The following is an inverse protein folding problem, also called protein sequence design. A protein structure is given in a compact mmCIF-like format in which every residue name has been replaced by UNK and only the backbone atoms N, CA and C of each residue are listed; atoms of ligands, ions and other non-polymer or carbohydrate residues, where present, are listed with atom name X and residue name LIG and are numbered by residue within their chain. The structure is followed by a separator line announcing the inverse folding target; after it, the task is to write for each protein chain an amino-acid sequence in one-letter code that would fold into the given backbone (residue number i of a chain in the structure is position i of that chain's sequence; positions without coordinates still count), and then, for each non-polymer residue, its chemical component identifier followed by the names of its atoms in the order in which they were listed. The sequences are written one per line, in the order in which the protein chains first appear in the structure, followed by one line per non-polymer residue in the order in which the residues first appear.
data_IF_823541730753
#
_entry.id   IF_823541730753
#
_cell.length_a   1.000
_cell.length_b   1.000
_cell.length_c   1.000
_cell.angle_alpha   90.00
_cell.angle_beta   90.00
_cell.angle_gamma   90.00
#
_symmetry.space_group_name_H-M   'P 1'
#
loop_
_entity.id
_entity.type
_entity.pdbx_description
1 polymer ?
#
# COMPACT_ATOMS: atom_id res chain seq x y z
N UNK A 1 7.21 9.91 9.89
CA UNK A 1 6.64 8.44 9.39
C UNK A 1 7.72 8.09 8.18
N UNK A 2 8.11 9.20 7.71
CA UNK A 2 9.12 9.14 6.35
C UNK A 2 10.55 8.30 7.00
N UNK A 3 10.73 7.97 8.52
CA UNK A 3 11.68 7.21 8.75
C UNK A 3 11.37 5.58 8.97
N UNK A 4 9.89 5.37 9.64
CA UNK A 4 9.38 4.08 9.25
C UNK A 4 9.15 3.25 7.96
N UNK A 5 8.94 4.23 6.90
CA UNK A 5 8.88 3.72 5.70
C UNK A 5 10.15 3.32 4.97
N UNK A 6 11.20 4.39 5.10
CA UNK A 6 12.54 4.41 4.47
C UNK A 6 13.00 2.46 5.61
N UNK A 7 13.00 2.87 6.84
CA UNK A 7 13.30 1.45 7.62
C UNK A 7 13.41 0.34 7.12
N UNK A 8 11.72 0.43 6.95
CA UNK A 8 10.84 -1.45 6.07
C UNK A 8 11.54 -1.38 4.77
N UNK A 9 11.69 0.21 4.21
CA UNK A 9 12.23 -0.57 2.26
C UNK A 9 13.56 -1.04 2.80
N UNK A 10 14.37 -0.45 3.67
CA UNK A 10 15.88 -0.76 3.78
C UNK A 10 16.34 -2.24 4.33
N UNK A 11 15.23 -2.71 4.89
CA UNK A 11 15.15 -3.94 5.53
C UNK A 11 15.62 -5.11 4.65
N UNK A 12 15.24 -5.12 3.72
CA UNK A 12 14.91 -5.82 2.24
C UNK A 12 13.71 -7.17 2.64
N UNK A 13 12.94 -6.54 3.28
CA UNK A 13 11.46 -7.56 3.60
C UNK A 13 10.91 -7.80 2.70
N UNK A 14 10.81 -6.17 1.67
CA UNK A 14 9.90 -6.15 1.09
C UNK A 14 10.12 -6.69 -0.44
N UNK A 15 11.43 -6.89 -0.76
CA UNK A 15 12.60 -6.89 -2.13
C UNK A 15 13.64 -6.33 -2.24
N UNK A 16 14.80 -6.55 -3.08
CA UNK A 16 16.08 -6.00 -3.21
C UNK A 16 16.13 -4.88 -4.42
N UNK A 17 16.98 -3.86 -4.16
CA UNK A 17 17.12 -2.83 -5.32
C UNK A 17 15.59 -1.87 -5.49
N UNK A 18 15.08 -1.56 -4.53
CA UNK A 18 14.14 -0.44 -4.43
C UNK A 18 14.81 0.78 -4.90
N UNK A 19 14.54 1.32 -5.32
CA UNK A 19 14.69 2.41 -6.47
C UNK A 19 13.81 3.48 -6.24
N UNK A 20 12.47 3.46 -6.34
CA UNK A 20 11.41 4.58 -6.12
C UNK A 20 10.70 4.88 -4.59
N UNK A 21 12.02 5.14 -3.58
CA UNK A 21 11.40 5.34 -2.30
C UNK A 21 10.39 6.06 -2.07
N UNK A 22 10.38 7.33 -2.39
CA UNK A 22 9.28 8.04 -2.03
C UNK A 22 7.71 8.32 -2.40
N UNK A 23 7.80 6.91 -3.69
CA UNK A 23 6.58 6.55 -4.41
C UNK A 23 5.50 5.75 -2.61
N UNK A 24 6.00 5.04 -2.07
CA UNK A 24 5.85 4.60 -0.71
C UNK A 24 5.09 5.60 0.29
N UNK A 25 3.88 5.23 0.97
CA UNK A 25 3.07 5.98 1.76
C UNK A 25 2.71 4.82 3.22
N UNK A 26 2.44 6.07 3.98
CA UNK A 26 2.04 4.77 5.12
C UNK A 26 -0.08 4.93 5.43
N UNK A 27 -0.29 4.36 5.32
CA UNK A 27 -2.06 4.35 5.73
C UNK A 27 -2.07 3.77 7.27
N UNK A 28 -2.61 4.37 7.69
CA UNK A 28 -3.75 4.10 9.15
C UNK A 28 -5.07 4.10 8.69
N UNK A 29 -5.57 2.52 8.68
CA UNK A 29 -7.11 2.16 8.75
C UNK A 29 -7.59 1.69 9.61
N UNK A 30 -9.30 2.17 10.04
CA UNK A 30 -9.53 1.61 11.13
C UNK A 30 -9.87 0.31 10.98
N UNK A 31 -10.13 -1.36 11.61
CA UNK A 31 -10.37 -2.24 11.02
C UNK A 31 -12.41 -2.57 11.64
N UNK A 32 -12.85 -1.53 12.19
CA UNK A 32 -14.01 -1.68 12.25
C UNK A 32 -14.97 -0.89 11.50
N UNK A 33 -14.70 0.41 11.00
CA UNK A 33 -15.48 1.37 9.92
C UNK A 33 -14.53 1.52 8.55
N UNK A 34 -14.96 1.98 8.40
CA UNK A 34 -14.51 2.62 6.72
C UNK A 34 -13.43 3.70 6.79
N UNK A 35 -12.77 4.61 8.49
CA UNK A 35 -12.12 5.03 8.38
C UNK A 35 -10.80 5.09 8.01
N UNK A 36 -10.18 5.77 7.31
CA UNK A 36 -8.98 5.93 6.67
C UNK A 36 -7.91 7.11 6.74
N UNK A 37 -6.95 7.13 7.52
CA UNK A 37 -5.96 8.14 7.38
C UNK A 37 -4.80 8.03 6.53
N UNK A 38 -4.66 9.13 5.42
CA UNK A 38 -2.90 8.70 4.50
C UNK A 38 -1.79 9.72 6.05
N UNK A 39 -1.07 8.80 6.62
CA UNK A 39 0.00 9.67 7.16
C UNK A 39 1.21 10.58 6.57
N UNK A 40 0.95 12.33 6.79
CA UNK A 40 2.00 12.23 6.35
C UNK A 40 3.50 12.46 6.31
N UNK A 41 4.46 12.33 5.72
CA UNK A 41 5.65 12.09 5.89
C UNK A 41 6.42 12.62 7.24
N UNK A 42 6.42 14.03 7.40
CA UNK A 42 6.98 14.50 8.23
C UNK A 42 6.15 14.23 9.67
N UNK A 43 5.38 13.71 9.89
CA UNK A 43 4.39 13.25 11.25
C UNK A 43 5.13 12.37 12.13
N UNK A 44 5.58 12.88 13.26
CA UNK A 44 6.02 11.96 14.01
C UNK A 44 4.76 10.79 14.70
N UNK A 45 5.85 9.78 15.14
CA UNK A 45 4.81 8.57 15.79
C UNK A 45 4.05 9.09 16.80
N UNK A 46 4.35 10.21 17.70
CA UNK A 46 3.68 10.92 18.97
C UNK A 46 2.32 11.31 18.72
N UNK A 47 2.54 12.07 17.49
CA UNK A 47 1.47 12.97 16.39
C UNK A 47 0.83 12.01 15.72
N UNK A 48 0.73 11.02 15.57
CA UNK A 48 -0.08 10.04 14.77
C UNK A 48 -0.70 9.56 16.01
N UNK A 49 -0.12 9.03 17.21
CA UNK A 49 -1.24 8.31 18.44
C UNK A 49 -2.38 9.30 18.97
N UNK A 50 -1.56 10.60 19.33
CA UNK A 50 -2.54 11.20 20.22
C UNK A 50 -3.40 11.80 19.01
N UNK A 51 -3.62 12.10 17.64
CA UNK A 51 -4.36 12.61 16.81
C UNK A 51 -5.31 11.36 16.61
N UNK A 52 -5.31 10.25 16.54
CA UNK A 52 -6.20 9.44 15.91
C UNK A 52 -5.80 8.20 16.34
N UNK A 53 -4.95 7.70 17.01
CA UNK A 53 -5.09 6.13 18.13
C UNK A 53 -6.07 6.64 19.45
N UNK A 54 -5.71 7.70 19.83
CA UNK A 54 -6.19 8.50 21.26
C UNK A 54 -7.85 8.24 20.75
N UNK A 55 -9.03 7.97 19.80
CA UNK A 55 -10.17 8.08 19.57
C UNK A 55 -10.45 6.99 19.55
N UNK A 56 -9.45 5.44 19.41
CA UNK A 56 -10.29 3.82 19.54
C UNK A 56 -9.08 3.23 20.50
N UNK A 57 -9.46 1.91 20.78
CA UNK A 57 -8.19 0.88 21.08
C UNK A 57 -6.94 0.53 19.95
N UNK A 58 -6.14 0.77 20.33
CA UNK A 58 -4.37 0.50 19.69
C UNK A 58 -4.94 -0.69 18.56
N UNK A 59 -5.68 -2.11 19.25
CA UNK A 59 -6.15 -3.45 18.12
C UNK A 59 -6.55 -2.73 17.20
N UNK A 60 -7.39 -1.93 17.15
CA UNK A 60 -8.63 -2.00 16.22
C UNK A 60 -8.13 -1.04 14.97
N UNK A 61 -6.66 -0.52 14.67
CA UNK A 61 -6.36 -0.06 13.98
C UNK A 61 -4.85 -0.59 13.23
N UNK A 62 -4.73 -0.41 11.97
CA UNK A 62 -3.65 -0.98 10.96
C UNK A 62 -2.86 -0.18 10.21
N UNK A 63 -1.55 -0.56 10.12
CA UNK A 63 -0.70 0.42 9.79
C UNK A 63 -0.59 -0.44 8.35
N UNK A 64 -1.10 -0.09 6.91
CA UNK A 64 -0.35 -0.20 5.92
C UNK A 64 0.57 0.60 4.81
N UNK A 65 1.55 -0.14 5.10
CA UNK A 65 2.23 0.41 3.70
C UNK A 65 2.08 0.28 2.41
N UNK A 66 1.71 1.17 1.76
CA UNK A 66 1.34 1.52 0.08
C UNK A 66 2.08 1.84 -0.63
N UNK A 67 1.88 1.70 -1.88
CA UNK A 67 2.73 2.85 -3.06
C UNK A 67 1.01 4.00 -3.18
N UNK A 68 1.70 5.05 -2.83
CA UNK A 68 0.81 6.36 -2.83
C UNK A 68 0.58 7.45 -4.34
N UNK A 69 2.16 7.73 -4.20
CA UNK A 69 2.47 8.92 -5.02
C UNK A 69 3.52 7.76 -6.28
N UNK A 70 2.90 8.38 -7.69
CA UNK A 70 3.10 7.21 -8.81
C UNK A 70 4.05 8.82 -9.56
N UNK A 71 4.95 8.39 -10.49
CA UNK A 71 5.46 9.17 -11.17
C UNK A 71 4.59 8.98 -12.57
N UNK A 72 5.51 10.52 -12.99
CA UNK A 72 4.11 10.46 -14.72
C UNK A 72 4.15 9.15 -15.26
N UNK A 73 5.85 9.24 -15.26
CA UNK A 73 6.12 7.76 -16.52
C UNK A 73 5.94 6.67 -15.23
N UNK A 74 5.00 6.39 -14.76
CA UNK A 74 5.42 5.02 -13.78
C UNK A 74 5.23 3.59 -13.84
N UNK A 75 4.59 3.64 -15.27
CA UNK A 75 4.62 2.51 -15.75
C UNK A 75 5.97 1.65 -16.74
N UNK A 76 7.15 2.49 -17.22
CA UNK A 76 8.31 2.64 -17.83
C UNK A 76 8.91 2.67 -16.52
N UNK A 77 9.17 3.48 -15.42
CA UNK A 77 10.02 3.58 -14.60
C UNK A 77 9.90 2.59 -13.36
N UNK A 78 8.74 1.98 -13.11
CA UNK A 78 8.69 0.56 -12.62
C UNK A 78 9.52 -0.24 -13.05
N UNK A 79 8.96 -0.42 -14.19
CA UNK A 79 9.79 -1.45 -14.85
C UNK A 79 11.64 -1.88 -14.73
N UNK A 80 12.14 -0.55 -14.44
CA UNK A 80 13.19 -0.82 -14.23
C UNK A 80 13.26 -0.98 -12.36
N UNK A 81 12.38 -0.94 -11.78
CA UNK A 81 12.53 -1.26 -10.08
C UNK A 81 11.49 -2.35 -9.77
N UNK A 82 11.78 -3.85 -9.96
CA UNK A 82 10.52 -4.59 -10.07
C UNK A 82 10.35 -5.02 -9.05
N UNK A 83 11.00 -4.74 -7.73
CA UNK A 83 10.20 -4.76 -6.46
C UNK A 83 9.29 -3.69 -6.46
N UNK A 84 9.26 -2.89 -6.71
CA UNK A 84 8.25 -1.61 -6.54
C UNK A 84 6.90 -2.38 -7.74
N UNK A 85 7.63 -2.44 -8.52
CA UNK A 85 6.77 -3.02 -9.94
C UNK A 85 5.63 -4.05 -9.47
N UNK A 86 6.21 -5.25 -8.04
CA UNK A 86 5.50 -6.49 -8.19
C UNK A 86 4.42 -5.78 -6.96
N UNK A 87 4.90 -4.75 -5.83
CA UNK A 87 4.50 -4.41 -4.49
C UNK A 87 3.20 -3.89 -5.29
N UNK A 88 3.41 -3.10 -6.28
CA UNK A 88 2.15 -1.94 -6.83
C UNK A 88 1.08 -3.17 -7.23
N UNK A 89 1.44 -4.15 -8.28
CA UNK A 89 0.77 -5.24 -8.40
C UNK A 89 -0.20 -5.62 -7.43
N UNK A 90 0.42 -6.55 -6.51
CA UNK A 90 -0.31 -7.26 -5.41
C UNK A 90 -0.93 -5.94 -4.84
N UNK A 91 -0.73 -4.55 -4.25
CA UNK A 91 -1.75 -3.82 -3.88
C UNK A 91 -3.20 -3.69 -4.80
N UNK A 92 -2.99 -3.56 -5.99
CA UNK A 92 -3.71 -3.09 -6.64
C UNK A 92 -4.90 -4.76 -6.91
N UNK A 93 -4.18 -5.51 -7.28
CA UNK A 93 -4.78 -6.78 -7.12
C UNK A 93 -5.74 -6.94 -5.63
N UNK A 94 -4.81 -6.75 -4.76
CA UNK A 94 -5.94 -7.21 -3.38
C UNK A 94 -6.98 -6.05 -3.21
N UNK A 95 -6.88 -4.82 -3.91
CA UNK A 95 -7.66 -3.67 -4.26
C UNK A 95 -9.17 -4.08 -4.82
N UNK A 96 -8.56 -4.70 -5.81
CA UNK A 96 -9.54 -5.24 -6.98
C UNK A 96 -10.36 -6.92 -6.11
N UNK A 97 -9.72 -7.50 -5.74
CA UNK A 97 -10.34 -8.46 -5.29
C UNK A 97 -11.21 -8.62 -3.99
N UNK A 98 -10.95 -7.19 -3.15
CA UNK A 98 -11.54 -6.63 -2.22
C UNK A 98 -13.14 -5.95 -2.27
N UNK A 99 -12.71 -5.19 -3.64
CA UNK A 99 -13.68 -3.95 -4.26
C UNK A 99 -14.60 -4.25 -5.49
N UNK A 100 -13.55 -5.36 -6.40
CA UNK A 100 -14.63 -4.94 -7.71
C UNK A 100 -14.60 -6.81 -8.25
N UNK A 101 -14.05 -7.51 -7.50
CA UNK A 101 -13.92 -9.52 -8.45
C UNK A 101 -15.90 -9.12 -8.40
N UNK A 102 -16.02 -8.47 -7.85
CA UNK A 102 -18.05 -9.31 -7.63
C UNK A 102 -18.46 -8.58 -8.71
N UNK A 103 -18.48 -6.96 -9.08
CA UNK A 103 -18.73 -6.04 -9.68
C UNK A 103 -18.29 -6.53 -10.85
N UNK A 104 -17.43 -6.95 -11.60
CA UNK A 104 -17.23 -7.35 -12.76
C UNK A 104 -17.30 -8.21 -13.71
N UNK A 105 -17.89 -8.39 -14.71
CA UNK A 105 -18.24 -9.70 -15.64
C UNK A 105 -17.55 -10.94 -15.33
N UNK A 106 -18.34 -12.25 -15.07
CA UNK A 106 -17.76 -13.22 -14.78
C UNK A 106 -16.39 -13.73 -16.09
N UNK A 107 -16.20 -13.42 -17.42
CA UNK A 107 -15.64 -13.37 -18.22
C UNK A 107 -14.00 -12.55 -17.89
N UNK A 108 -14.46 -11.68 -17.42
CA UNK A 108 -13.34 -10.56 -16.84
C UNK A 108 -12.76 -11.08 -15.66
N UNK A 109 -13.46 -11.49 -14.50
CA UNK A 109 -12.94 -11.69 -13.45
C UNK A 109 -12.34 -13.20 -13.38
N UNK A 110 -12.66 -14.29 -14.71
CA UNK A 110 -11.71 -15.28 -15.09
C UNK A 110 -10.60 -15.47 -15.71
N UNK A 111 -10.52 -14.45 -16.53
CA UNK A 111 -9.19 -13.85 -17.72
C UNK A 111 -8.40 -13.90 -16.98
N UNK A 112 -8.96 -12.39 -15.52
CA UNK A 112 -7.71 -11.75 -14.13
C UNK A 112 -7.47 -12.93 -13.39
N UNK A 113 -8.18 -13.75 -12.94
CA UNK A 113 -7.91 -15.24 -12.06
C UNK A 113 -6.96 -15.71 -12.63
N UNK A 114 -6.66 -16.30 -14.25
CA UNK A 114 -6.27 -16.85 -15.06
C UNK A 114 -4.75 -16.59 -14.84
N UNK A 115 -4.65 -14.79 -15.23
CA UNK A 115 -2.79 -14.18 -15.27
C UNK A 115 -2.88 -14.32 -13.93
N UNK A 116 -3.20 -14.53 -12.42
CA UNK A 116 -2.54 -14.68 -11.42
C UNK A 116 -2.11 -16.07 -11.50
N UNK A 117 -2.62 -17.15 -11.91
CA UNK A 117 -2.55 -18.30 -12.15
C UNK A 117 -1.01 -19.03 -12.72
N UNK A 118 -0.78 -18.14 -13.53
CA UNK A 118 0.39 -18.62 -14.38
C UNK A 118 1.82 -18.19 -14.20
#
# INVERSE_FOLDING_TARGET
VQEIISSILLSGRIGPDILHLECYGLRLKHLKSDEIHWLHPDLTVGEVQEKYECLHLEAEWRYDLRIRYLPEDFNESFKKDKTTLLYFYQQLRNDYMQQYATKVSEGMALQLGCLELR
#
